data_IF_960882278834
#
_entry.id   IF_960882278834
#
_cell.length_a   1.000
_cell.length_b   1.000
_cell.length_c   1.000
_cell.angle_alpha   90.00
_cell.angle_beta   90.00
_cell.angle_gamma   90.00
#
_symmetry.space_group_name_H-M   'P 1'
#
loop_
_entity.id
_entity.type
_entity.pdbx_description
1 polymer ?
#
# COMPACT_ATOMS: atom_id res chain seq x y z
N UNK A 1 61.10 -61.45 -12.33
CA UNK A 1 60.99 -60.57 -14.03
C UNK A 1 60.31 -59.17 -13.50
N UNK A 2 61.34 -58.12 -13.67
CA UNK A 2 61.73 -57.73 -14.62
C UNK A 2 61.10 -57.62 -16.07
N UNK A 3 60.72 -56.55 -16.97
CA UNK A 3 61.57 -55.44 -16.46
C UNK A 3 60.96 -53.96 -16.80
N UNK A 4 61.85 -52.70 -16.67
CA UNK A 4 61.68 -51.45 -17.08
C UNK A 4 62.20 -51.14 -18.35
N UNK A 5 62.81 -49.97 -18.64
CA UNK A 5 62.54 -49.06 -18.19
C UNK A 5 61.91 -48.15 -19.97
N UNK A 6 61.39 -46.97 -20.13
CA UNK A 6 62.27 -45.33 -19.76
C UNK A 6 60.95 -44.74 -19.88
N UNK A 7 61.50 -43.11 -19.57
CA UNK A 7 62.08 -42.18 -18.81
C UNK A 7 61.53 -40.88 -18.69
N UNK A 8 61.73 -39.61 -17.88
CA UNK A 8 63.10 -38.70 -17.12
C UNK A 8 62.46 -38.12 -16.47
N UNK A 9 63.20 -37.87 -16.05
CA UNK A 9 63.19 -36.29 -14.63
C UNK A 9 64.46 -35.76 -14.43
N UNK A 10 64.76 -34.34 -14.72
CA UNK A 10 64.99 -33.51 -13.39
C UNK A 10 63.83 -32.49 -13.30
N UNK A 11 63.20 -31.54 -12.45
CA UNK A 11 64.10 -31.06 -11.10
C UNK A 11 64.68 -29.79 -11.80
N UNK A 12 63.97 -28.53 -11.80
CA UNK A 12 63.97 -26.74 -10.98
C UNK A 12 63.38 -26.18 -10.61
N UNK A 13 62.93 -25.66 -9.47
CA UNK A 13 62.44 -24.29 -9.06
C UNK A 13 63.28 -23.03 -9.23
N UNK A 14 62.31 -22.12 -10.09
CA UNK A 14 62.47 -20.77 -10.10
C UNK A 14 61.41 -20.08 -10.10
N UNK A 15 61.40 -18.30 -9.32
CA UNK A 15 60.43 -17.41 -9.29
C UNK A 15 60.62 -16.19 -10.45
N UNK A 16 59.49 -15.83 -11.14
CA UNK A 16 59.62 -14.45 -11.55
C UNK A 16 57.95 -14.48 -11.56
N UNK A 17 57.24 -13.50 -11.77
CA UNK A 17 56.48 -12.47 -11.75
C UNK A 17 56.41 -12.02 -12.76
N UNK A 18 54.37 -12.71 -13.90
CA UNK A 18 54.32 -12.08 -14.57
C UNK A 18 52.83 -11.87 -15.02
N UNK A 19 52.03 -10.96 -15.67
CA UNK A 19 50.92 -10.57 -15.10
C UNK A 19 49.57 -10.47 -16.73
N UNK A 20 48.97 -10.90 -15.97
CA UNK A 20 47.08 -10.95 -16.52
C UNK A 20 47.33 -11.24 -18.21
N UNK A 21 47.04 -12.34 -18.85
CA UNK A 21 46.04 -12.25 -18.93
C UNK A 21 45.19 -13.87 -19.41
N UNK A 22 43.75 -13.61 -18.74
CA UNK A 22 42.80 -14.79 -18.90
C UNK A 22 41.96 -14.46 -19.58
N UNK A 23 41.76 -14.37 -20.94
CA UNK A 23 40.37 -14.15 -21.75
C UNK A 23 38.71 -13.80 -20.87
N UNK A 24 38.60 -12.77 -21.21
CA UNK A 24 37.14 -12.69 -20.99
C UNK A 24 36.44 -13.61 -21.73
N UNK A 25 35.69 -14.31 -21.51
CA UNK A 25 34.99 -15.11 -22.54
C UNK A 25 33.80 -13.58 -22.83
N UNK A 26 32.98 -13.67 -24.39
CA UNK A 26 31.98 -12.91 -24.67
C UNK A 26 30.94 -13.13 -24.18
N UNK A 27 30.45 -12.08 -23.17
CA UNK A 27 28.78 -12.42 -23.10
C UNK A 27 28.21 -12.37 -24.40
N UNK A 28 27.78 -13.58 -24.44
CA UNK A 28 26.70 -14.01 -25.88
C UNK A 28 25.49 -13.37 -25.78
N UNK A 29 25.81 -12.00 -25.66
CA UNK A 29 24.21 -11.08 -26.03
C UNK A 29 23.80 -11.71 -27.07
N UNK A 30 22.70 -12.41 -26.76
CA UNK A 30 22.13 -12.88 -28.15
C UNK A 30 21.02 -11.27 -28.41
N UNK A 31 20.72 -11.41 -29.61
CA UNK A 31 20.26 -9.68 -30.36
C UNK A 31 19.37 -9.42 -29.25
N UNK A 32 19.41 -8.37 -28.70
CA UNK A 32 18.22 -7.43 -27.85
C UNK A 32 17.77 -6.79 -29.49
N UNK A 33 16.25 -7.77 -29.20
CA UNK A 33 15.17 -7.33 -29.97
C UNK A 33 14.79 -5.93 -30.21
N UNK A 34 15.61 -4.91 -30.76
CA UNK A 34 15.79 -3.84 -31.12
C UNK A 34 13.83 -3.35 -31.45
N UNK A 35 12.88 -4.15 -31.48
CA UNK A 35 11.95 -4.36 -32.33
C UNK A 35 10.87 -4.29 -30.98
N UNK A 36 11.45 -4.74 -29.74
CA UNK A 36 10.51 -4.86 -29.01
C UNK A 36 9.75 -3.91 -28.57
N UNK A 37 8.43 -3.54 -28.53
CA UNK A 37 7.51 -2.74 -27.73
C UNK A 37 8.00 -2.02 -26.70
N UNK A 38 8.42 -0.61 -26.05
CA UNK A 38 8.55 -0.08 -24.77
C UNK A 38 7.36 -0.55 -24.19
N UNK A 39 7.60 -1.40 -22.49
CA UNK A 39 6.84 -1.70 -21.81
C UNK A 39 5.88 -0.48 -21.48
N UNK A 40 6.21 0.93 -21.11
CA UNK A 40 5.18 1.67 -21.29
C UNK A 40 5.91 2.47 -22.01
N UNK A 41 5.04 3.59 -22.39
CA UNK A 41 5.11 4.36 -23.72
C UNK A 41 5.13 5.78 -22.79
N UNK A 42 5.08 6.07 -21.50
CA UNK A 42 5.06 6.99 -20.65
C UNK A 42 6.35 7.28 -20.19
N UNK A 43 7.08 8.28 -20.39
CA UNK A 43 8.69 8.83 -20.04
C UNK A 43 8.44 8.92 -18.66
N UNK A 44 9.90 9.00 -18.04
CA UNK A 44 10.15 8.55 -16.87
C UNK A 44 9.57 9.69 -15.84
N UNK A 45 9.37 11.11 -16.05
CA UNK A 45 8.56 12.09 -15.36
C UNK A 45 7.24 11.84 -15.07
N UNK A 46 6.77 11.20 -16.26
CA UNK A 46 5.23 10.91 -16.16
C UNK A 46 5.16 9.62 -15.55
N UNK A 47 5.26 8.42 -15.65
CA UNK A 47 5.38 7.26 -14.79
C UNK A 47 5.47 8.22 -13.13
N UNK A 48 6.56 8.61 -12.73
CA UNK A 48 6.42 9.80 -11.31
C UNK A 48 5.44 10.20 -11.50
N UNK A 49 5.02 10.86 -12.32
CA UNK A 49 3.59 11.97 -11.67
C UNK A 49 2.50 11.25 -11.76
N UNK A 50 2.48 10.19 -12.65
CA UNK A 50 0.83 9.43 -12.19
C UNK A 50 1.15 8.16 -10.92
N UNK A 51 2.47 8.17 -10.81
CA UNK A 51 2.79 7.16 -9.35
C UNK A 51 2.38 8.25 -7.92
N UNK A 52 2.80 9.35 -8.12
CA UNK A 52 2.59 10.43 -7.23
C UNK A 52 1.02 10.67 -6.73
N UNK A 53 0.63 10.77 -8.05
CA UNK A 53 -1.15 11.21 -8.24
C UNK A 53 -1.87 10.14 -7.35
N UNK A 54 -1.73 8.99 -8.36
CA UNK A 54 -2.43 7.31 -7.54
C UNK A 54 -1.79 7.23 -6.16
N UNK A 55 -0.92 7.55 -5.79
CA UNK A 55 -0.07 7.39 -4.22
C UNK A 55 -0.69 8.31 -3.14
N UNK A 56 -0.86 9.46 -3.56
CA UNK A 56 -1.75 10.53 -3.05
C UNK A 56 -2.98 10.01 -2.65
N UNK A 57 -4.06 9.99 -3.95
CA UNK A 57 -5.02 9.32 -3.46
C UNK A 57 -5.25 8.03 -2.97
N UNK A 58 -4.60 6.95 -2.99
CA UNK A 58 -4.57 6.10 -1.50
C UNK A 58 -4.25 6.62 -0.05
N UNK A 59 -3.84 7.38 0.02
CA UNK A 59 -3.50 8.03 1.63
C UNK A 59 -4.85 7.91 1.94
N UNK A 60 -6.34 9.13 1.39
CA UNK A 60 -7.20 9.03 1.54
C UNK A 60 -7.90 8.32 2.64
N UNK A 61 -7.98 7.03 2.20
CA UNK A 61 -8.33 5.47 2.98
C UNK A 61 -7.95 5.73 4.09
N UNK A 62 -6.48 5.63 4.49
CA UNK A 62 -6.59 6.44 5.82
C UNK A 62 -6.68 7.38 6.78
N UNK A 63 -6.16 8.19 5.96
CA UNK A 63 -6.34 9.50 6.51
C UNK A 63 -7.67 9.54 7.10
N UNK A 64 -8.52 9.70 6.56
CA UNK A 64 -10.46 9.26 6.81
C UNK A 64 -10.64 8.58 8.24
N UNK A 65 -9.72 7.94 8.25
CA UNK A 65 -9.91 6.64 9.48
C UNK A 65 -9.37 7.55 10.45
N UNK A 66 -8.02 7.45 10.34
CA UNK A 66 -6.96 8.04 11.70
C UNK A 66 -7.72 9.77 12.21
N UNK A 67 -8.19 10.85 11.11
CA UNK A 67 -8.43 12.16 11.45
C UNK A 67 -9.57 11.94 12.20
N UNK A 68 -10.49 10.89 12.24
CA UNK A 68 -11.41 10.95 12.85
C UNK A 68 -11.48 10.96 14.40
N UNK A 69 -10.19 9.72 14.88
CA UNK A 69 -10.45 9.50 16.35
C UNK A 69 -10.36 10.65 16.90
N UNK A 70 -9.93 11.50 17.08
CA UNK A 70 -9.69 13.08 18.37
C UNK A 70 -10.94 13.19 18.32
N UNK A 71 -11.82 13.10 17.15
CA UNK A 71 -12.91 14.04 16.92
C UNK A 71 -14.66 13.05 17.70
N UNK A 72 -13.71 11.20 18.33
CA UNK A 72 -15.08 10.80 18.79
C UNK A 72 -15.54 11.34 20.27
N UNK A 73 -15.15 11.75 21.05
CA UNK A 73 -15.47 12.20 21.92
C UNK A 73 -16.60 13.80 21.65
N UNK A 74 -16.24 14.52 21.40
CA UNK A 74 -16.69 15.86 20.61
C UNK A 74 -17.69 15.76 19.59
N UNK A 75 -17.79 14.36 18.80
CA UNK A 75 -18.95 14.42 18.18
C UNK A 75 -20.37 13.13 18.89
N UNK A 76 -19.68 12.47 20.01
CA UNK A 76 -20.65 11.76 21.28
C UNK A 76 -21.72 12.90 22.15
N UNK A 77 -20.17 14.01 21.59
CA UNK A 77 -21.07 15.36 23.02
C UNK A 77 -22.29 16.06 22.21
N UNK A 78 -21.86 16.22 20.63
CA UNK A 78 -22.66 17.21 19.87
C UNK A 78 -23.51 16.66 19.32
N UNK A 79 -23.88 15.00 19.00
CA UNK A 79 -25.18 14.54 18.68
C UNK A 79 -26.07 13.99 19.78
N UNK A 80 -25.29 13.92 21.35
CA UNK A 80 -26.12 13.53 22.67
C UNK A 80 -26.53 12.27 22.00
N UNK A 81 -25.23 11.49 21.99
CA UNK A 81 -25.09 9.80 21.85
C UNK A 81 -24.17 9.08 22.37
N UNK A 82 -24.41 8.18 22.82
CA UNK A 82 -22.94 7.56 23.49
C UNK A 82 -21.78 7.35 22.73
N UNK A 83 -20.36 7.20 23.13
CA UNK A 83 -19.06 6.65 22.33
C UNK A 83 -19.12 5.30 21.53
N UNK A 84 -20.00 4.19 22.47
CA UNK A 84 -20.25 3.35 21.88
C UNK A 84 -21.16 3.22 20.25
N UNK A 85 -22.11 4.38 19.91
CA UNK A 85 -22.66 4.51 19.10
C UNK A 85 -21.55 4.99 17.82
N UNK A 86 -20.87 5.96 18.77
CA UNK A 86 -19.71 6.70 17.57
C UNK A 86 -18.65 5.78 17.11
N UNK A 87 -18.47 4.85 18.11
CA UNK A 87 -17.05 3.58 17.68
C UNK A 87 -17.97 2.63 16.55
N UNK A 88 -19.28 2.09 16.57
CA UNK A 88 -20.07 1.87 15.73
C UNK A 88 -19.79 2.39 14.62
N UNK A 89 -19.43 3.65 14.62
CA UNK A 89 -19.62 4.29 12.58
C UNK A 89 -18.18 4.22 12.14
N UNK A 90 -17.00 3.81 13.33
CA UNK A 90 -15.51 3.12 13.04
C UNK A 90 -15.74 1.98 12.68
N UNK A 91 -16.53 0.76 13.02
CA UNK A 91 -16.53 -0.23 12.55
C UNK A 91 -17.19 -0.57 11.30
N UNK A 92 -18.25 0.30 11.57
CA UNK A 92 -18.81 0.40 9.67
C UNK A 92 -18.37 0.61 8.83
N UNK A 93 -17.27 1.94 9.10
CA UNK A 93 -16.36 2.49 7.70
C UNK A 93 -15.35 1.49 7.20
N UNK A 94 -14.87 0.50 8.87
CA UNK A 94 -13.78 -0.77 8.28
C UNK A 94 -14.75 -1.98 7.49
N UNK A 95 -15.74 -1.92 7.69
CA UNK A 95 -16.26 -3.40 7.26
C UNK A 95 -16.52 -2.86 5.78
N UNK A 96 -17.02 -1.99 5.49
CA UNK A 96 -17.57 -0.68 4.03
C UNK A 96 -15.55 -1.24 3.59
N UNK A 97 -14.88 -0.83 4.14
CA UNK A 97 -13.07 -0.78 3.49
C UNK A 97 -12.48 -1.80 2.96
N UNK A 98 -13.22 -3.26 4.04
CA UNK A 98 -12.66 -4.75 3.73
C UNK A 98 -13.56 -4.97 2.58
N UNK A 99 -14.56 -4.46 2.04
CA UNK A 99 -15.14 -4.79 1.16
C UNK A 99 -15.63 -4.12 -0.42
N UNK A 100 -15.13 -2.87 -0.20
CA UNK A 100 -15.15 -2.22 -1.14
C UNK A 100 -13.99 -2.20 -2.35
N UNK A 101 -13.15 -2.34 -1.44
CA UNK A 101 -11.84 -2.63 -2.68
C UNK A 101 -12.12 -3.81 -3.70
N UNK A 102 -12.58 -4.80 -3.21
CA UNK A 102 -13.08 -6.08 -4.42
C UNK A 102 -13.84 -5.72 -5.71
N UNK A 103 -14.68 -4.84 -4.92
CA UNK A 103 -15.70 -4.41 -6.63
C UNK A 103 -14.87 -3.03 -7.23
N UNK A 104 -14.40 -2.10 -6.22
CA UNK A 104 -13.33 -1.14 -6.87
C UNK A 104 -12.20 -1.55 -7.63
N UNK A 105 -11.94 -3.07 -8.15
CA UNK A 105 -10.60 -3.16 -8.52
C UNK A 105 -10.77 -4.03 -9.59
N UNK A 106 -11.68 -4.71 -9.25
CA UNK A 106 -12.31 -5.66 -10.64
C UNK A 106 -13.14 -4.23 -11.43
N UNK A 107 -13.92 -3.44 -11.19
CA UNK A 107 -14.37 -2.29 -11.89
C UNK A 107 -13.36 -1.53 -12.47
N UNK A 108 -12.22 -1.48 -11.83
CA UNK A 108 -11.03 -0.85 -12.52
C UNK A 108 -10.53 -1.86 -13.55
N UNK A 109 -10.25 -2.91 -13.11
CA UNK A 109 -9.77 -3.63 -14.14
C UNK A 109 -10.52 -3.90 -15.58
N UNK A 110 -11.96 -3.73 -15.60
CA UNK A 110 -12.66 -3.55 -16.58
C UNK A 110 -13.00 -2.55 -17.29
N UNK A 111 -13.74 -1.39 -16.04
CA UNK A 111 -14.00 -0.23 -17.29
C UNK A 111 -12.54 1.18 -17.06
N UNK A 112 -11.45 0.62 -16.52
CA UNK A 112 -10.34 1.25 -16.67
C UNK A 112 -10.08 1.90 -15.51
N UNK A 113 -8.89 2.39 -15.17
CA UNK A 113 -8.22 3.19 -14.24
C UNK A 113 -8.86 4.47 -13.75
N UNK A 114 -9.18 5.18 -15.00
CA UNK A 114 -9.37 7.02 -14.42
C UNK A 114 -10.49 6.81 -14.28
N UNK A 115 -11.64 6.50 -14.91
CA UNK A 115 -13.02 6.52 -14.38
C UNK A 115 -13.40 6.41 -13.10
N UNK A 116 -12.85 4.56 -12.33
CA UNK A 116 -12.62 4.32 -11.19
C UNK A 116 -12.06 5.62 -10.48
N UNK A 117 -11.43 6.14 -10.39
CA UNK A 117 -11.07 7.38 -9.80
C UNK A 117 -11.52 8.44 -9.65
N UNK A 118 -11.88 9.05 -10.78
CA UNK A 118 -12.97 9.97 -10.73
C UNK A 118 -14.74 9.32 -10.13
N UNK A 119 -14.81 8.33 -10.10
CA UNK A 119 -16.45 8.18 -9.70
C UNK A 119 -15.69 7.94 -7.95
N UNK A 120 -14.48 7.69 -7.68
CA UNK A 120 -14.63 7.28 -6.16
C UNK A 120 -14.27 8.51 -5.34
N UNK A 121 -13.66 9.26 -6.00
CA UNK A 121 -13.20 10.40 -5.28
C UNK A 121 -14.69 11.66 -5.48
N UNK A 122 -15.36 11.18 -6.38
CA UNK A 122 -17.00 12.30 -7.02
C UNK A 122 -17.21 11.39 -5.77
N UNK A 123 -17.72 10.39 -5.49
CA UNK A 123 -18.44 9.48 -3.91
C UNK A 123 -18.05 10.30 -3.10
N UNK A 124 -16.59 10.26 -2.67
CA UNK A 124 -16.02 10.80 -0.97
C UNK A 124 -16.03 12.10 -1.19
N UNK A 125 -16.23 12.93 -2.09
CA UNK A 125 -16.36 14.73 -1.97
C UNK A 125 -17.49 14.50 -1.47
N UNK A 126 -18.65 13.82 -2.14
CA UNK A 126 -20.63 14.25 -1.89
C UNK A 126 -20.34 13.65 -0.20
N UNK A 127 -19.88 12.64 -0.11
CA UNK A 127 -20.17 11.95 1.03
C UNK A 127 -18.96 13.09 1.95
N UNK A 128 -18.38 13.45 2.40
CA UNK A 128 -17.98 14.04 3.29
C UNK A 128 -18.69 15.72 3.31
N UNK A 129 -18.73 16.58 2.40
CA UNK A 129 -20.03 17.31 1.90
C UNK A 129 -21.23 16.85 2.66
N UNK A 130 -21.84 16.16 2.94
CA UNK A 130 -22.70 14.88 3.97
C UNK A 130 -22.44 15.33 5.27
N UNK A 131 -21.10 14.81 5.31
CA UNK A 131 -20.49 14.55 6.61
C UNK A 131 -20.25 16.11 7.75
N UNK A 132 -19.57 17.18 6.62
CA UNK A 132 -19.78 18.33 7.40
C UNK A 132 -21.13 19.09 7.76
N UNK A 133 -22.24 19.11 6.76
CA UNK A 133 -23.84 19.54 7.01
C UNK A 133 -24.38 18.40 8.10
N UNK A 134 -24.22 17.66 8.33
CA UNK A 134 -25.27 16.80 9.35
C UNK A 134 -25.15 17.05 10.46
N UNK A 135 -26.51 16.92 10.94
CA UNK A 135 -26.60 17.10 12.52
C UNK A 135 -27.01 15.42 12.86
N UNK A 136 -27.38 14.44 12.58
CA UNK A 136 -28.25 12.82 12.94
C UNK A 136 -27.43 12.03 12.95
N UNK A 137 -27.23 11.35 14.20
CA UNK A 137 -26.31 9.94 13.78
C UNK A 137 -26.71 9.00 13.00
N UNK A 138 -27.89 8.69 12.69
CA UNK A 138 -28.16 7.57 11.24
C UNK A 138 -27.11 8.23 9.60
N UNK A 139 -27.56 9.86 9.99
CA UNK A 139 -26.97 10.21 8.62
C UNK A 139 -25.18 10.63 8.54
N UNK A 140 -24.74 10.40 9.97
CA UNK A 140 -23.18 10.29 9.93
C UNK A 140 -23.06 8.57 9.48
N UNK A 141 -23.56 7.80 10.26
CA UNK A 141 -23.57 6.40 10.31
C UNK A 141 -23.81 6.26 8.91
N UNK A 142 -24.24 6.24 7.93
CA UNK A 142 -24.66 6.20 6.61
C UNK A 142 -23.74 7.05 5.50
N UNK A 143 -23.21 7.98 6.29
CA UNK A 143 -22.16 8.88 5.09
C UNK A 143 -21.31 8.46 5.85
N UNK A 144 -20.21 7.95 6.76
CA UNK A 144 -19.64 7.03 6.91
C UNK A 144 -19.23 6.03 6.62
N UNK A 145 -20.01 5.20 6.42
CA UNK A 145 -20.28 4.09 5.22
C UNK A 145 -19.95 4.45 3.80
N UNK A 146 -20.61 5.30 3.13
CA UNK A 146 -20.62 6.14 2.03
C UNK A 146 -18.81 6.59 1.63
N UNK A 147 -18.78 7.55 2.47
CA UNK A 147 -17.17 8.07 2.18
C UNK A 147 -16.27 6.31 2.66
N UNK A 148 -16.21 5.56 3.27
CA UNK A 148 -15.27 4.39 2.97
C UNK A 148 -15.78 3.71 2.00
N UNK A 149 -16.68 3.35 0.96
CA UNK A 149 -17.01 3.23 0.18
C UNK A 149 -16.21 3.74 -1.35
N UNK A 150 -16.23 5.63 -0.96
CA UNK A 150 -15.59 5.68 -2.43
C UNK A 150 -13.98 5.76 -1.49
N UNK A 151 -13.43 5.65 -0.53
CA UNK A 151 -11.66 5.70 -0.86
C UNK A 151 -11.40 4.87 -0.11
N UNK A 152 -12.04 3.78 0.36
CA UNK A 152 -11.45 2.19 0.10
C UNK A 152 -10.75 1.38 -0.91
N UNK A 153 -11.03 1.70 -2.07
CA UNK A 153 -10.90 1.25 -3.55
C UNK A 153 -9.50 1.91 -4.31
N UNK A 154 -9.10 3.30 -3.21
CA UNK A 154 -8.06 3.83 -4.36
C UNK A 154 -6.64 2.83 -3.96
N UNK A 155 -6.70 2.86 -2.85
CA UNK A 155 -5.09 1.91 -2.70
C UNK A 155 -4.92 0.86 -3.79
N UNK A 156 -6.15 -0.25 -3.88
CA UNK A 156 -5.72 -1.45 -5.12
C UNK A 156 -5.65 -0.48 -6.13
N UNK A 157 -6.70 0.59 -6.58
CA UNK A 157 -6.58 1.12 -7.68
C UNK A 157 -4.73 1.68 -7.80
N UNK A 158 -4.35 2.19 -7.23
CA UNK A 158 -2.97 2.58 -7.01
C UNK A 158 -1.88 0.99 -7.24
N UNK A 159 -2.51 0.43 -6.55
CA UNK A 159 -1.38 -0.46 -7.13
C UNK A 159 -1.01 -0.94 -8.52
N UNK A 160 -2.42 -1.01 -8.78
CA UNK A 160 -3.06 -1.73 -10.65
C UNK A 160 -2.39 -0.48 -10.99
N UNK A 161 -2.60 0.49 -10.87
CA UNK A 161 -1.80 1.34 -11.70
C UNK A 161 -0.20 1.53 -11.83
N UNK A 162 0.13 1.46 -10.75
CA UNK A 162 1.47 1.17 -10.58
C UNK A 162 2.08 -0.18 -11.52
N UNK A 163 1.13 -1.33 -11.15
CA UNK A 163 1.22 -2.36 -12.12
C UNK A 163 1.60 -2.21 -13.69
N UNK A 164 0.54 -1.33 -14.15
CA UNK A 164 0.40 -1.20 -15.14
C UNK A 164 1.33 -0.01 -16.00
N UNK A 165 2.26 0.59 -15.31
CA UNK A 165 3.21 1.47 -16.06
C UNK A 165 4.58 0.93 -15.64
N UNK A 166 4.79 0.48 -14.35
CA UNK A 166 6.08 0.34 -14.06
C UNK A 166 6.48 -1.41 -14.34
N UNK A 167 8.01 -1.74 -15.16
CA UNK A 167 8.60 -3.09 -15.25
C UNK A 167 8.90 -3.45 -13.67
N UNK A 168 8.61 -4.95 -13.40
CA UNK A 168 8.87 -6.17 -12.37
C UNK A 168 10.78 -5.35 -11.92
N UNK A 169 11.57 -4.63 -12.38
CA UNK A 169 12.80 -3.97 -11.89
C UNK A 169 12.43 -2.70 -11.62
N UNK A 170 11.42 -1.35 -11.70
CA UNK A 170 11.48 -0.51 -11.11
C UNK A 170 9.83 -0.35 -10.41
N UNK A 171 9.12 -1.14 -10.31
CA UNK A 171 8.10 -1.35 -9.41
C UNK A 171 8.17 -0.90 -8.22
N UNK A 172 9.19 -1.98 -7.44
CA UNK A 172 9.62 -1.38 -5.81
C UNK A 172 9.66 -0.15 -5.68
N UNK A 173 10.13 0.84 -6.28
CA UNK A 173 10.71 2.00 -6.13
C UNK A 173 9.09 2.60 -6.23
N UNK A 174 8.28 2.51 -6.86
CA UNK A 174 6.94 3.07 -7.24
C UNK A 174 6.26 2.57 -6.24
N UNK A 175 5.96 1.27 -5.99
CA UNK A 175 4.96 0.75 -4.62
C UNK A 175 6.10 1.41 -3.12
N UNK A 176 6.98 1.90 -3.05
CA UNK A 176 7.85 2.43 -2.09
C UNK A 176 7.16 3.53 -1.72
N UNK A 177 7.17 4.25 -2.59
CA UNK A 177 6.53 5.64 -3.15
C UNK A 177 4.43 5.61 -2.42
N UNK A 178 3.85 4.48 -2.63
CA UNK A 178 2.71 4.53 -2.36
C UNK A 178 2.51 3.74 -1.00
N UNK A 179 3.94 3.21 -0.65
CA UNK A 179 3.52 2.31 0.97
C UNK A 179 3.92 4.00 2.12
N UNK A 180 5.08 4.91 1.01
CA UNK A 180 5.68 6.19 2.15
C UNK A 180 3.57 7.05 2.44
N UNK A 181 3.09 7.56 1.34
CA UNK A 181 1.88 8.05 1.36
C UNK A 181 0.71 7.46 2.29
N UNK A 182 0.69 6.41 2.24
CA UNK A 182 -0.21 5.51 3.35
C UNK A 182 0.14 4.97 4.78
N UNK A 183 1.76 5.00 4.97
CA UNK A 183 2.12 5.46 6.35
C UNK A 183 2.07 7.14 6.85
N UNK A 184 1.76 7.66 6.12
CA UNK A 184 2.02 9.31 6.58
C UNK A 184 0.90 9.07 7.02
N UNK A 185 -0.28 8.85 6.99
CA UNK A 185 -2.03 8.89 7.24
C UNK A 185 -2.05 8.34 9.03
N UNK A 186 -1.19 7.85 9.55
CA UNK A 186 -1.52 7.32 11.00
C UNK A 186 -1.10 8.29 11.10
N UNK A 187 0.02 9.21 11.49
CA UNK A 187 0.52 10.69 11.79
C UNK A 187 0.03 11.39 11.48
N UNK A 188 -0.46 12.01 10.76
CA UNK A 188 -0.79 12.80 10.21
C UNK A 188 -2.20 13.55 10.53
N UNK A 189 -3.08 12.05 10.29
CA UNK A 189 -4.35 12.29 10.73
C UNK A 189 -5.23 12.56 11.98
N UNK A 190 -4.35 11.82 13.01
CA UNK A 190 -4.97 12.54 14.45
C UNK A 190 -4.24 13.66 15.05
N UNK A 191 -3.19 14.35 14.81
CA UNK A 191 -2.99 16.01 14.62
C UNK A 191 -3.83 16.65 14.17
N UNK A 192 -4.03 16.84 12.67
CA UNK A 192 -4.97 17.17 12.32
C UNK A 192 -6.56 17.39 12.39
N UNK A 193 -6.98 16.21 12.72
CA UNK A 193 -8.02 15.83 13.26
C UNK A 193 -8.15 16.72 15.01
N UNK A 194 -7.10 16.55 15.97
CA UNK A 194 -7.36 16.65 16.98
C UNK A 194 -7.42 18.69 16.93
N UNK A 195 -6.62 19.14 15.75
CA UNK A 195 -6.25 20.83 15.88
C UNK A 195 -7.58 21.39 15.22
N UNK A 196 -8.21 20.25 14.73
CA UNK A 196 -9.30 21.01 14.12
C UNK A 196 -10.55 21.00 14.98
N UNK A 197 -11.08 19.68 16.07
CA UNK A 197 -11.80 19.67 16.32
C UNK A 197 -11.66 20.76 17.73
N UNK A 198 -10.43 20.92 17.95
CA UNK A 198 -10.22 21.98 19.32
C UNK A 198 -10.55 23.05 18.76
N UNK A 199 -9.79 23.80 17.77
CA UNK A 199 -10.26 25.04 17.35
C UNK A 199 -10.98 26.00 16.52
N UNK A 200 -11.61 24.73 15.40
CA UNK A 200 -12.83 24.80 14.55
C UNK A 200 -14.22 23.93 14.79
N UNK A 201 -13.92 22.90 15.25
CA UNK A 201 -14.99 21.97 15.56
C UNK A 201 -15.10 20.89 14.88
N UNK A 202 -15.31 19.47 14.72
CA UNK A 202 -15.30 18.54 13.89
C UNK A 202 -15.88 19.16 13.14
N UNK A 203 -16.89 19.27 12.37
CA UNK A 203 -17.37 19.44 11.32
C UNK A 203 -16.16 20.04 9.98
N UNK A 204 -15.40 20.98 10.82
CA UNK A 204 -14.19 21.22 9.73
C UNK A 204 -13.19 20.26 9.49
N UNK A 205 -13.67 18.79 10.08
CA UNK A 205 -12.27 17.25 9.94
C UNK A 205 -13.00 17.24 8.10
N UNK A 206 -14.25 17.24 8.09
CA UNK A 206 -15.21 17.18 7.08
C UNK A 206 -14.70 17.07 5.74
N UNK A 207 -14.99 19.49 6.08
CA UNK A 207 -14.35 20.57 4.82
C UNK A 207 -12.71 20.34 5.00
N UNK A 208 -11.56 20.08 5.32
CA UNK A 208 -10.56 19.69 5.02
C UNK A 208 -10.23 18.99 4.22
N UNK A 209 -11.50 17.41 4.77
CA UNK A 209 -11.39 16.30 3.55
C UNK A 209 -11.98 16.48 2.24
N UNK A 210 -13.03 17.72 2.32
CA UNK A 210 -13.38 18.10 1.10
C UNK A 210 -12.58 19.02 -0.12
N UNK A 211 -11.89 19.81 0.57
CA UNK A 211 -11.12 20.58 -0.38
C UNK A 211 -9.92 19.89 -0.37
N UNK A 212 -9.17 18.90 -0.16
CA UNK A 212 -8.03 18.00 -0.22
C UNK A 212 -8.45 17.12 -1.15
N UNK A 213 -9.63 16.31 -1.58
CA UNK A 213 -10.22 15.41 -2.09
C UNK A 213 -10.76 16.21 -3.47
N UNK A 214 -11.39 17.22 -3.14
CA UNK A 214 -11.99 18.00 -4.22
C UNK A 214 -10.66 18.70 -5.10
N UNK A 215 -10.09 19.24 -4.70
CA UNK A 215 -8.42 20.05 -5.63
C UNK A 215 -7.90 18.42 -6.04
N UNK A 216 -7.68 17.23 -5.33
CA UNK A 216 -7.06 16.33 -5.93
C UNK A 216 -8.29 15.49 -7.16
N UNK A 217 -9.77 15.73 -6.99
CA UNK A 217 -10.35 15.57 -7.87
C UNK A 217 -10.26 16.30 -9.58
N UNK A 218 -9.98 17.84 -8.42
CA UNK A 218 -9.45 18.53 -10.41
C UNK A 218 -8.31 18.30 -11.28
N UNK A 219 -7.49 17.52 -9.94
CA UNK A 219 -6.68 17.48 -10.64
C UNK A 219 -6.07 15.75 -11.61
N UNK A 220 -6.89 15.36 -11.41
CA UNK A 220 -7.59 13.38 -11.86
C UNK A 220 -8.31 14.01 -12.59
N UNK A 221 -8.98 15.01 -13.16
CA UNK A 221 -9.67 14.74 -13.69
C UNK A 221 -9.43 16.16 -15.16
N UNK A 222 -8.00 16.67 -14.37
CA UNK A 222 -7.52 17.66 -15.57
C UNK A 222 -6.22 16.90 -16.36
N UNK A 223 -5.73 16.56 -15.84
CA UNK A 223 -4.40 15.81 -16.13
C UNK A 223 -4.10 13.79 -15.90
N UNK A 224 -4.94 13.24 -14.96
CA UNK A 224 -4.51 11.58 -14.75
C UNK A 224 -5.14 10.90 -15.94
N UNK A 225 -4.01 10.68 -17.14
CA UNK A 225 -4.80 9.71 -18.17
C UNK A 225 -5.17 8.54 -17.47
N UNK A 226 -5.40 7.81 -18.88
CA UNK A 226 -6.18 6.45 -18.95
C UNK A 226 -4.82 5.50 -18.70
N UNK A 227 -4.61 4.81 -17.53
CA UNK A 227 -3.62 3.60 -17.47
C UNK A 227 -3.73 2.07 -17.62
N UNK A 228 -4.77 1.90 -17.83
CA UNK A 228 -5.13 0.33 -18.27
C UNK A 228 -5.19 -0.08 -19.43
N UNK A 229 -3.91 -1.09 -19.26
CA UNK A 229 -3.31 -1.87 -20.40
C UNK A 229 -4.24 -2.42 -21.94
N UNK A 230 -5.74 -2.88 -20.48
CA UNK A 230 -7.02 -3.42 -21.75
C UNK A 230 -7.47 -2.73 -22.53
N UNK A 231 -7.50 -1.50 -22.13
CA UNK A 231 -8.11 0.06 -22.91
C UNK A 231 -7.11 0.88 -24.04
N UNK A 232 -5.66 1.09 -23.46
CA UNK A 232 -4.60 2.01 -23.97
C UNK A 232 -3.33 1.04 -23.97
N UNK A 233 -3.21 -0.02 -23.67
CA UNK A 233 -1.94 -1.08 -24.41
C UNK A 233 -1.11 -0.76 -22.95
N UNK A 234 -0.06 0.14 -24.20
CA UNK A 234 1.47 0.23 -23.49
C UNK A 234 1.36 2.00 -23.16
N UNK A 235 0.36 2.78 -23.37
CA UNK A 235 0.10 3.86 -23.32
C UNK A 235 -0.06 4.79 -24.98
N UNK A 236 0.37 4.05 -26.16
CA UNK A 236 0.17 4.57 -27.43
C UNK A 236 -0.85 5.27 -27.60
N UNK A 237 -1.92 3.67 -27.74
CA UNK A 237 -3.04 3.82 -27.78
C UNK A 237 -4.40 5.17 -27.32
N UNK A 238 -4.37 6.02 -28.28
CA UNK A 238 -5.16 7.05 -27.93
C UNK A 238 -6.90 6.91 -27.02
N UNK A 239 -6.93 6.85 -25.81
CA UNK A 239 -8.35 6.88 -24.64
C UNK A 239 -8.93 7.22 -25.62
N UNK A 240 -10.03 7.23 -25.57
CA UNK A 240 -11.51 7.70 -26.09
C UNK A 240 -12.75 7.90 -25.11
N UNK A 241 -13.33 9.12 -24.95
CA UNK A 241 -14.83 9.60 -24.38
C UNK A 241 -14.23 10.09 -22.62
N UNK A 242 -14.57 9.36 -22.03
CA UNK A 242 -14.35 9.20 -20.13
C UNK A 242 -13.04 8.78 -19.81
N UNK A 243 -12.63 8.10 -21.00
CA UNK A 243 -10.84 7.65 -20.38
C UNK A 243 -9.96 9.19 -20.92
N UNK A 244 -10.56 10.02 -21.64
CA UNK A 244 -10.18 11.46 -22.35
C UNK A 244 -9.84 11.99 -20.68
N UNK A 245 -8.11 12.76 -20.77
CA UNK A 245 -8.09 13.68 -20.24
C UNK A 245 -8.06 15.34 -20.53
N UNK A 246 -9.69 15.91 -19.49
CA UNK A 246 -9.43 17.28 -20.19
C UNK A 246 -8.75 18.12 -21.13
N UNK A 247 -7.34 18.17 -20.11
CA UNK A 247 -6.39 19.15 -20.94
C UNK A 247 -6.10 18.53 -22.47
N UNK A 248 -6.48 17.10 -22.91
CA UNK A 248 -6.08 16.65 -24.00
C UNK A 248 -7.24 16.85 -24.85
N UNK A 249 -8.15 17.28 -24.59
CA UNK A 249 -9.21 18.14 -25.24
C UNK A 249 -9.19 19.62 -25.50
N UNK A 250 -8.61 20.53 -24.63
CA UNK A 250 -8.55 21.41 -25.11
C UNK A 250 -6.70 21.87 -25.65
N UNK A 251 -6.09 21.38 -25.57
CA UNK A 251 -4.81 21.45 -26.34
C UNK A 251 -4.68 20.76 -28.05
N UNK A 252 -5.77 20.48 -27.70
CA UNK A 252 -6.21 20.08 -29.50
C UNK A 252 -6.74 21.15 -30.20
N UNK A 253 -7.03 22.33 -29.67
CA UNK A 253 -7.36 23.53 -30.43
C UNK A 253 -6.30 24.09 -31.44
N UNK A 254 -5.17 23.69 -31.00
CA UNK A 254 -3.99 23.65 -31.74
C UNK A 254 -2.89 23.03 -32.47
N UNK A 255 -3.21 21.76 -32.85
CA UNK A 255 -2.48 20.90 -33.28
C UNK A 255 -3.11 19.99 -33.96
N UNK A 256 -2.59 19.46 -35.12
CA UNK A 256 -3.45 19.01 -36.42
C UNK A 256 -2.48 17.68 -35.79
N UNK A 257 -3.54 16.71 -36.69
CA UNK A 257 -3.32 15.44 -35.60
C UNK A 257 -2.12 14.50 -36.81
N UNK A 258 -0.54 14.63 -35.89
CA UNK A 258 0.33 13.76 -36.94
C UNK A 258 0.43 12.43 -37.50
N UNK A 259 0.11 12.13 -38.93
CA UNK A 259 0.46 10.81 -39.25
C UNK A 259 1.54 9.61 -39.05
N UNK A 260 1.26 9.49 -37.67
CA UNK A 260 1.99 8.22 -36.89
C UNK A 260 1.85 6.98 -37.68
N UNK A 261 2.09 6.28 -38.79
CA UNK A 261 1.80 4.86 -39.73
C UNK A 261 1.99 4.13 -38.24
N UNK A 262 1.35 3.26 -39.02
CA UNK A 262 1.54 1.82 -38.51
C UNK A 262 0.73 0.59 -37.47
N UNK A 263 -0.22 0.66 -36.75
CA UNK A 263 -1.08 0.39 -35.83
C UNK A 263 -2.53 0.59 -36.48
N UNK A 264 -2.84 0.23 -37.57
CA UNK A 264 -4.52 0.08 -37.64
C UNK A 264 -5.40 -0.65 -36.41
N UNK A 265 -6.15 0.11 -35.61
CA UNK A 265 -6.68 -0.08 -34.76
C UNK A 265 -7.34 -1.49 -35.12
N UNK A 266 -7.43 -2.65 -33.96
CA UNK A 266 -8.42 -3.96 -35.10
C UNK A 266 -10.13 -3.37 -34.84
N UNK A 267 -10.52 -3.62 -35.64
CA UNK A 267 -12.20 -3.32 -35.98
C UNK A 267 -12.74 -4.72 -34.70
N UNK A 268 -12.26 -4.67 -34.11
CA UNK A 268 -12.48 -5.49 -32.68
C UNK A 268 -12.61 -4.90 -31.61
N UNK A 269 -13.02 -3.95 -31.40
CA UNK A 269 -13.60 -3.38 -29.79
C UNK A 269 -15.29 -3.67 -30.04
N UNK A 270 -15.24 -4.99 -30.18
CA UNK A 270 -16.91 -5.49 -30.28
C UNK A 270 -17.10 -4.38 -28.79
N UNK A 271 -18.51 -3.95 -28.74
CA UNK A 271 -19.35 -3.36 -27.54
C UNK A 271 -19.60 -4.44 -26.40
N UNK A 272 -18.46 -4.27 -25.87
CA UNK A 272 -17.91 -5.33 -24.57
C UNK A 272 -18.87 -4.80 -23.81
N UNK A 273 -20.19 -5.62 -23.29
CA UNK A 273 -20.97 -4.77 -22.13
C UNK A 273 -20.40 -4.55 -20.85
N UNK A 274 -20.50 -3.67 -20.32
CA UNK A 274 -19.99 -3.65 -18.62
C UNK A 274 -20.77 -4.45 -17.74
N UNK A 275 -20.05 -5.57 -17.60
CA UNK A 275 -20.45 -6.60 -16.98
C UNK A 275 -20.63 -5.45 -15.37
N UNK A 276 -21.48 -5.78 -14.26
CA UNK A 276 -21.21 -5.33 -12.86
C UNK A 276 -20.06 -6.07 -12.56
N UNK A 277 -19.64 -5.58 -12.08
CA UNK A 277 -18.28 -5.92 -10.96
C UNK A 277 -18.82 -7.26 -10.10
N UNK A 278 -18.22 -8.44 -10.14
CA UNK A 278 -18.38 -9.41 -9.79
C UNK A 278 -17.30 -9.77 -8.31
N UNK A 279 -17.81 -9.24 -7.23
CA UNK A 279 -16.88 -9.26 -6.16
C UNK A 279 -16.37 -10.69 -5.73
N UNK A 280 -17.35 -11.91 -6.01
CA UNK A 280 -17.63 -13.32 -5.32
C UNK A 280 -16.38 -13.71 -6.07
N UNK A 281 -15.39 -13.69 -7.23
CA UNK A 281 -14.86 -13.92 -7.96
C UNK A 281 -13.45 -13.92 -6.85
N UNK A 282 -13.23 -13.02 -6.02
CA UNK A 282 -11.90 -13.18 -5.29
C UNK A 282 -12.43 -13.75 -4.15
N UNK A 283 -13.78 -14.31 -3.46
CA UNK A 283 -14.43 -15.35 -2.41
C UNK A 283 -13.44 -16.27 -2.30
N UNK A 284 -13.43 -16.91 -3.33
CA UNK A 284 -12.80 -18.71 -3.40
C UNK A 284 -11.09 -18.90 -3.12
N UNK A 285 -10.50 -17.53 -3.28
CA UNK A 285 -9.21 -17.41 -2.95
C UNK A 285 -8.84 -17.17 -0.92
N UNK A 286 -9.95 -16.84 -0.79
CA UNK A 286 -9.94 -16.73 0.79
C UNK A 286 -10.28 -18.35 1.36
N UNK A 287 -11.12 -19.42 0.39
CA UNK A 287 -10.99 -20.73 1.21
C UNK A 287 -9.65 -21.76 1.05
N UNK A 288 -8.96 -21.05 0.08
CA UNK A 288 -7.29 -21.94 0.24
C UNK A 288 -7.01 -21.66 1.26
N UNK A 289 -6.75 -23.28 1.86
CA UNK A 289 -6.49 -23.03 3.60
C UNK A 289 -4.98 -22.58 4.05
N UNK A 290 -3.94 -22.20 2.47
CA UNK A 290 -2.66 -21.23 3.46
C UNK A 290 -3.26 -19.72 3.36
N UNK A 291 -3.80 -19.33 2.05
CA UNK A 291 -4.20 -17.78 2.22
C UNK A 291 -5.74 -18.05 3.45
N UNK A 292 -6.69 -18.40 3.79
CA UNK A 292 -7.13 -18.19 5.14
C UNK A 292 -6.11 -18.13 6.42
N UNK A 293 -5.33 -18.70 6.66
CA UNK A 293 -4.50 -18.61 7.92
C UNK A 293 -3.97 -17.41 7.92
N UNK A 294 -3.11 -16.81 6.53
CA UNK A 294 -2.56 -15.65 6.82
C UNK A 294 -3.21 -14.99 6.46
N UNK A 295 -4.53 -14.76 6.30
CA UNK A 295 -5.47 -13.66 5.78
C UNK A 295 -5.94 -13.68 7.91
N UNK A 296 -6.36 -14.92 8.31
CA UNK A 296 -7.37 -14.88 9.45
C UNK A 296 -6.00 -14.23 10.48
N UNK A 297 -4.49 -14.65 10.50
CA UNK A 297 -3.85 -14.06 10.96
C UNK A 297 -3.94 -12.81 11.25
N UNK A 298 -3.24 -12.19 10.35
CA UNK A 298 -3.54 -11.08 9.45
C UNK A 298 -4.74 -9.66 10.14
N UNK A 299 -5.64 -10.77 9.95
CA UNK A 299 -7.06 -9.49 10.69
C UNK A 299 -7.09 -9.23 12.32
N UNK A 300 -6.89 -10.66 13.14
CA UNK A 300 -6.81 -10.56 14.62
C UNK A 300 -5.84 -9.31 14.76
N UNK A 301 -4.11 -9.37 14.06
CA UNK A 301 -3.61 -8.21 14.71
C UNK A 301 -4.60 -6.71 13.75
N UNK A 302 -4.77 -6.81 12.93
CA UNK A 302 -5.71 -5.51 12.37
C UNK A 302 -6.54 -5.04 13.44
N UNK A 303 -7.43 -5.75 13.82
CA UNK A 303 -8.58 -5.44 15.14
C UNK A 303 -8.11 -4.99 16.12
N UNK A 304 -6.82 -5.53 16.61
CA UNK A 304 -6.33 -5.05 18.03
C UNK A 304 -5.56 -4.06 17.74
N UNK A 305 -5.12 -3.65 16.37
CA UNK A 305 -4.55 -2.19 16.02
C UNK A 305 -5.90 -1.23 15.93
N UNK A 306 -6.35 -1.71 15.34
CA UNK A 306 -7.71 -0.41 15.03
C UNK A 306 -8.44 -0.68 16.41
N UNK A 307 -8.71 -1.45 17.36
CA UNK A 307 -9.77 -0.80 18.59
C UNK A 307 -8.43 -0.33 19.83
N UNK A 308 -7.13 -0.50 19.74
CA UNK A 308 -6.38 0.02 20.12
C UNK A 308 -6.21 1.95 19.57
N UNK A 309 -6.23 1.98 18.14
CA UNK A 309 -6.32 3.13 18.08
C UNK A 309 -7.87 4.11 18.15
N UNK A 310 -9.21 3.32 17.98
CA UNK A 310 -10.32 3.83 18.45
C UNK A 310 -10.02 4.09 20.03
N UNK A 311 -10.15 3.29 20.57
CA UNK A 311 -9.98 3.25 22.40
C UNK A 311 -8.83 4.51 23.09
N UNK A 312 -7.51 4.85 22.50
CA UNK A 312 -7.23 6.19 22.65
C UNK A 312 -7.23 7.08 22.90
N UNK A 313 -7.37 8.28 21.67
CA UNK A 313 -8.24 8.94 22.28
C UNK A 313 -9.37 9.50 23.13
N UNK A 314 -10.15 8.53 23.21
CA UNK A 314 -11.36 8.31 24.51
C UNK A 314 -10.68 8.61 25.74
N UNK A 315 -10.17 7.33 26.04
CA UNK A 315 -9.29 6.74 27.12
C UNK A 315 -8.53 8.13 27.90
N UNK A 316 -7.46 8.65 26.79
CA UNK A 316 -6.42 10.11 27.59
C UNK A 316 -7.36 11.21 27.47
N UNK A 317 -8.54 11.55 26.97
CA UNK A 317 -9.63 12.31 27.47
C UNK A 317 -10.36 12.46 28.61
N UNK A 318 -10.48 11.09 28.76
CA UNK A 318 -11.80 10.59 30.27
C UNK A 318 -10.35 10.50 31.19
N UNK A 319 -9.51 9.61 31.30
CA UNK A 319 -8.87 9.24 32.58
C UNK A 319 -7.62 10.48 33.25
N UNK A 320 -6.77 11.12 31.87
CA UNK A 320 -5.84 12.33 31.79
C UNK A 320 -6.49 13.62 31.78
N UNK A 321 -7.87 14.15 31.45
CA UNK A 321 -8.22 15.40 31.20
C UNK A 321 -7.88 16.15 29.87
N UNK A 322 -7.14 15.36 28.92
CA UNK A 322 -6.61 15.56 27.83
C UNK A 322 -7.81 16.95 27.24
N UNK A 323 -7.12 17.72 26.42
CA UNK A 323 -7.79 18.70 25.03
C UNK A 323 -7.53 17.90 23.68
N UNK A 324 -8.63 18.13 23.07
CA UNK A 324 -8.56 17.56 22.07
C UNK A 324 -7.53 17.47 21.24
N UNK A 325 -6.62 18.38 20.95
CA UNK A 325 -5.20 18.99 20.42
C UNK A 325 -4.29 17.67 20.66
N UNK A 326 -4.33 17.79 22.17
CA UNK A 326 -3.12 16.53 23.32
C UNK A 326 -3.47 14.73 22.76
N UNK A 327 -5.13 14.67 22.98
CA UNK A 327 -5.56 13.62 22.20
C UNK A 327 -5.15 13.38 21.03
N UNK A 328 -4.62 14.25 19.81
CA UNK A 328 -4.66 14.14 18.59
C UNK A 328 -2.24 13.77 18.76
N UNK A 329 -2.11 14.50 19.36
CA UNK A 329 -0.76 14.23 19.65
C UNK A 329 -0.11 12.88 20.02
N UNK A 330 -0.56 12.24 21.11
CA UNK A 330 -0.86 11.07 21.67
C UNK A 330 -0.72 10.17 20.62
N UNK A 331 -1.26 10.06 19.38
CA UNK A 331 -0.96 9.15 18.15
C UNK A 331 0.16 9.17 17.17
N UNK A 332 1.31 10.57 17.51
CA UNK A 332 2.37 10.21 17.25
C UNK A 332 3.36 9.29 17.41
N UNK A 333 3.53 8.86 18.70
CA UNK A 333 4.48 7.50 18.66
C UNK A 333 3.87 6.27 18.03
N UNK A 334 2.73 6.37 17.90
CA UNK A 334 2.24 4.98 16.53
C UNK A 334 2.43 5.06 15.02
N UNK A 335 2.54 6.49 14.83
CA UNK A 335 3.29 7.16 13.72
C UNK A 335 4.59 6.98 13.04
N UNK A 336 5.56 6.94 14.41
CA UNK A 336 7.35 6.92 14.09
C UNK A 336 7.43 4.91 14.06
N UNK A 337 6.69 4.64 15.07
CA UNK A 337 6.56 3.09 15.33
C UNK A 337 6.36 2.71 13.78
N UNK A 338 5.58 2.92 13.27
CA UNK A 338 5.34 1.95 12.03
C UNK A 338 6.78 2.57 10.97
N UNK A 339 6.96 3.82 11.02
CA UNK A 339 8.40 3.99 10.07
C UNK A 339 9.55 3.36 10.39
N UNK A 340 9.96 3.47 12.06
CA UNK A 340 10.82 2.45 12.20
C UNK A 340 10.81 0.66 12.08
N UNK A 341 10.10 0.09 12.34
CA UNK A 341 9.25 -1.03 12.02
C UNK A 341 9.53 -1.31 10.51
N UNK A 342 8.89 -0.24 9.73
CA UNK A 342 9.65 -0.95 8.20
C UNK A 342 10.82 -1.02 8.03
N UNK A 343 11.80 -0.28 8.73
CA UNK A 343 13.23 -0.18 8.58
C UNK A 343 13.72 -1.44 8.85
N UNK A 344 13.43 -1.76 10.21
CA UNK A 344 13.67 -2.76 11.20
C UNK A 344 13.33 -4.28 10.53
N UNK A 345 12.37 -4.89 9.91
CA UNK A 345 11.86 -5.58 9.68
C UNK A 345 12.42 -5.66 8.20
N UNK A 346 12.80 -4.73 7.43
CA UNK A 346 13.74 -5.16 5.79
C UNK A 346 15.06 -6.15 6.78
N UNK A 347 15.89 -5.39 7.81
CA UNK A 347 17.05 -5.92 7.83
C UNK A 347 16.79 -7.16 8.88
N UNK A 348 15.52 -7.11 9.18
CA UNK A 348 14.92 -8.70 10.17
C UNK A 348 14.85 -10.00 9.14
N UNK A 349 13.98 -9.79 8.11
CA UNK A 349 13.80 -10.42 6.92
C UNK A 349 14.96 -10.79 5.90
N UNK A 350 16.07 -9.88 5.90
CA UNK A 350 17.60 -9.67 4.99
C UNK A 350 18.78 -11.04 6.03
N UNK A 351 18.41 -10.93 7.49
CA UNK A 351 19.11 -11.64 8.45
C UNK A 351 18.40 -12.95 8.44
N UNK A 352 17.19 -12.79 8.38
CA UNK A 352 16.82 -14.27 8.18
C UNK A 352 16.76 -14.94 6.65
N UNK A 353 16.71 -14.59 6.23
CA UNK A 353 17.21 -15.00 4.55
C UNK A 353 18.81 -15.50 4.77
N UNK A 354 19.58 -14.83 5.19
CA UNK A 354 20.47 -14.97 4.97
C UNK A 354 21.24 -16.36 6.20
N UNK A 355 20.50 -16.64 7.39
CA UNK A 355 20.87 -17.55 8.24
C UNK A 355 20.36 -18.47 7.27
N UNK A 356 19.41 -18.69 6.68
CA UNK A 356 18.89 -19.93 6.04
C UNK A 356 19.77 -20.40 4.66
N UNK A 357 20.00 -19.56 3.81
CA UNK A 357 21.46 -19.25 3.04
C UNK A 357 22.36 -20.03 3.37
N UNK A 358 22.82 -19.46 4.70
CA UNK A 358 24.46 -20.31 5.01
C UNK A 358 23.73 -21.46 5.34
N UNK A 359 22.57 -21.68 6.30
CA UNK A 359 22.77 -23.50 6.44
C UNK A 359 22.41 -24.29 5.50
N UNK A 360 21.80 -23.65 4.35
CA UNK A 360 22.05 -24.54 3.19
C UNK A 360 22.66 -23.96 2.19
N UNK A 361 24.16 -23.95 2.81
CA UNK A 361 25.50 -23.79 1.90
C UNK A 361 25.38 -22.87 0.71
N UNK A 362 24.37 -21.87 0.74
CA UNK A 362 24.04 -21.04 -0.92
C UNK A 362 24.73 -19.73 -0.17
N UNK A 363 25.51 -19.62 -1.63
CA UNK A 363 25.80 -18.01 -1.29
C UNK A 363 25.04 -16.72 -0.71
N UNK A 364 25.24 -15.88 0.04
CA UNK A 364 24.42 -14.89 0.65
C UNK A 364 24.50 -13.97 -0.97
N UNK A 365 25.08 -13.62 -1.76
CA UNK A 365 25.33 -12.57 -2.75
C UNK A 365 23.97 -13.35 -4.11
N UNK A 366 22.85 -14.04 -3.92
CA UNK A 366 22.19 -14.12 -4.53
C UNK A 366 21.19 -13.20 -5.26
N UNK A 367 21.44 -12.54 -6.56
CA UNK A 367 19.79 -11.55 -6.57
C UNK A 367 18.90 -12.03 -6.57
N UNK A 368 18.04 -11.21 -6.10
CA UNK A 368 16.36 -11.44 -5.88
C UNK A 368 15.78 -11.87 -7.76
N UNK A 369 15.53 -12.75 -8.01
CA UNK A 369 15.31 -13.27 -9.13
C UNK A 369 16.34 -14.60 -9.48
N UNK A 370 17.09 -14.94 -8.97
CA UNK A 370 17.71 -16.59 -9.04
C UNK A 370 16.69 -17.09 -8.38
N UNK A 371 15.44 -17.61 -8.44
CA UNK A 371 14.56 -18.23 -7.55
C UNK A 371 14.60 -19.63 -8.47
N UNK A 372 15.42 -20.51 -7.73
CA UNK A 372 15.44 -22.14 -8.00
C UNK A 372 14.72 -22.44 -6.89
N UNK A 373 13.48 -23.43 -7.37
CA UNK A 373 12.11 -24.00 -6.82
C UNK A 373 12.25 -24.84 -5.40
N UNK A 374 13.52 -25.05 -4.70
CA UNK A 374 14.27 -25.34 -3.78
C UNK A 374 14.01 -24.75 -2.55
N UNK A 375 14.07 -23.10 -2.66
CA UNK A 375 14.20 -22.54 -1.35
C UNK A 375 13.13 -22.35 -0.79
N UNK A 376 12.96 -22.64 0.86
CA UNK A 376 11.70 -22.36 1.65
C UNK A 376 11.48 -20.99 1.70
N UNK A 377 10.93 -19.90 0.84
CA UNK A 377 10.95 -18.48 1.22
C UNK A 377 9.69 -18.80 2.55
N UNK A 378 8.66 -19.26 2.25
CA UNK A 378 7.46 -18.98 3.50
C UNK A 378 7.88 -19.83 4.41
N UNK A 379 8.73 -20.48 5.14
CA UNK A 379 9.22 -20.83 6.19
C UNK A 379 10.50 -20.12 7.02
N UNK A 380 11.49 -19.47 5.71
CA UNK A 380 12.27 -18.45 6.43
C UNK A 380 11.57 -16.88 6.59
N UNK A 381 10.40 -16.45 6.46
CA UNK A 381 9.54 -15.47 6.69
C UNK A 381 9.10 -15.41 7.93
N UNK A 382 8.28 -16.88 7.99
CA UNK A 382 7.45 -17.03 9.45
C UNK A 382 8.44 -17.87 10.67
N UNK A 383 9.92 -17.39 10.71
CA UNK A 383 11.00 -17.55 11.51
C UNK A 383 10.52 -16.56 12.67
N UNK A 384 10.92 -15.57 12.73
CA UNK A 384 10.88 -14.31 13.68
C UNK A 384 9.53 -13.79 13.84
N UNK A 385 8.44 -14.44 13.15
CA UNK A 385 6.93 -13.81 13.89
C UNK A 385 6.57 -14.01 15.06
N UNK A 386 7.18 -15.22 15.45
CA UNK A 386 6.79 -16.02 16.80
C UNK A 386 7.06 -14.85 17.95
N UNK A 387 9.05 -14.25 17.61
CA UNK A 387 9.35 -12.90 18.63
C UNK A 387 8.03 -11.42 18.58
N UNK A 388 7.30 -11.09 17.42
CA UNK A 388 6.55 -10.25 17.30
C UNK A 388 5.16 -10.62 17.81
N UNK A 389 5.24 -11.15 17.60
CA UNK A 389 3.75 -12.03 18.27
C UNK A 389 3.63 -12.09 19.75
N UNK A 390 4.59 -12.40 20.46
CA UNK A 390 4.80 -12.33 21.93
C UNK A 390 5.39 -10.22 22.43
N UNK A 391 5.71 -9.77 21.84
CA UNK A 391 5.93 -8.49 21.99
C UNK A 391 5.03 -7.61 21.82
N UNK A 392 4.03 -8.02 20.54
CA UNK A 392 2.48 -7.46 20.43
C UNK A 392 1.53 -7.96 21.55
N UNK A 393 1.69 -8.93 22.13
CA UNK A 393 0.60 -9.55 23.21
C UNK A 393 0.78 -8.80 24.24
N UNK A 394 2.70 -8.79 24.65
CA UNK A 394 3.05 -7.73 26.14
C UNK A 394 2.22 -6.66 26.02
N UNK A 395 3.15 -5.89 24.91
CA UNK A 395 2.59 -4.53 24.99
C UNK A 395 0.88 -4.28 24.84
N UNK A 396 0.22 -4.76 24.45
CA UNK A 396 -0.90 -5.06 24.60
C UNK A 396 -1.82 -5.29 26.27
N UNK A 397 -1.23 -5.66 26.62
CA UNK A 397 -1.76 -6.49 27.47
C UNK A 397 -0.82 -5.49 28.93
N UNK A 398 0.28 -5.00 28.54
CA UNK A 398 0.77 -3.29 29.17
C UNK A 398 0.17 -2.72 29.10
N UNK A 399 -0.39 -2.18 28.14
CA UNK A 399 -1.11 -0.79 27.53
C UNK A 399 -2.62 -0.86 28.52
N UNK A 400 -3.36 -2.07 28.39
CA UNK A 400 -4.43 -2.20 29.33
C UNK A 400 -4.21 -2.16 30.49
N UNK A 401 -3.07 -2.63 31.34
CA UNK A 401 -2.80 -2.85 32.79
C UNK A 401 -2.58 -0.92 33.12
N UNK A 402 -1.90 -0.29 32.35
CA UNK A 402 -1.32 1.26 32.85
C UNK A 402 -2.95 1.79 32.82
N UNK A 403 -3.68 1.84 31.89
CA UNK A 403 -4.97 2.21 32.28
C UNK A 403 -5.38 1.87 33.02
N UNK A 404 -5.53 0.92 33.36
CA UNK A 404 -6.59 0.61 34.27
C UNK A 404 -5.66 0.69 36.00
N UNK A 405 -4.36 1.21 36.02
CA UNK A 405 -4.00 1.32 37.08
C UNK A 405 -3.36 3.35 36.85
N UNK A 406 -4.16 3.65 35.98
CA UNK A 406 -3.95 5.16 35.79
C UNK A 406 -2.62 5.02 35.80
N UNK A 407 -1.49 4.81 35.28
CA UNK A 407 0.26 4.85 35.19
C UNK A 407 -0.03 6.49 34.65
N UNK A 408 1.26 6.93 35.01
CA UNK A 408 1.92 7.89 34.28
C UNK A 408 1.54 7.72 32.51
N UNK A 409 1.05 8.86 31.80
CA UNK A 409 0.54 9.10 30.50
C UNK A 409 1.61 8.10 29.94
N UNK A 410 2.95 8.63 30.05
CA UNK A 410 4.10 8.01 29.21
C UNK A 410 4.34 6.10 29.19
N UNK A 411 3.82 5.66 30.23
CA UNK A 411 3.64 4.05 29.65
C UNK A 411 2.63 3.73 29.07
N UNK A 412 1.19 3.91 28.73
CA UNK A 412 0.33 3.62 27.51
C UNK A 412 0.88 3.93 26.50
N UNK A 413 1.41 5.01 26.10
CA UNK A 413 2.18 5.87 25.05
C UNK A 413 3.57 4.87 24.45
N UNK A 414 4.34 4.64 25.54
CA UNK A 414 5.77 3.52 25.46
C UNK A 414 4.78 2.37 25.23
N UNK A 415 4.45 1.87 25.31
CA UNK A 415 3.15 0.35 25.03
C UNK A 415 2.51 0.15 23.71
N UNK A 416 1.94 1.77 23.52
CA UNK A 416 1.41 1.66 22.30
C UNK A 416 2.41 2.00 21.10
N UNK A 417 3.46 2.16 21.40
CA UNK A 417 5.23 2.41 20.52
C UNK A 417 5.58 1.13 20.07
N UNK A 418 5.41 0.37 20.97
CA UNK A 418 5.99 -1.28 20.65
C UNK A 418 4.62 -2.16 20.36
N UNK A 419 3.45 -1.89 20.59
CA UNK A 419 2.22 -2.55 19.94
C UNK A 419 2.14 -1.94 18.44
N UNK A 420 2.68 -0.54 18.15
CA UNK A 420 2.60 -0.47 16.76
C UNK A 420 3.59 -0.85 16.01
N UNK A 421 4.98 -0.36 16.41
CA UNK A 421 5.82 -1.65 16.10
C UNK A 421 5.97 -3.01 15.16
N UNK A 422 5.34 -3.75 16.51
CA UNK A 422 4.89 -4.99 16.59
C UNK A 422 4.39 -5.67 15.23
N UNK A 423 3.21 -4.96 15.35
CA UNK A 423 1.96 -4.90 14.77
C UNK A 423 2.51 -4.36 13.07
N UNK A 424 2.67 -3.67 13.12
CA UNK A 424 3.26 -3.30 11.38
C UNK A 424 4.17 -4.33 11.30
N UNK A 425 5.17 -4.44 11.92
CA UNK A 425 6.10 -5.71 11.29
C UNK A 425 5.37 -6.73 10.65
N UNK A 426 4.40 -7.25 11.21
CA UNK A 426 3.71 -8.41 11.76
C UNK A 426 2.77 -8.52 10.01
N UNK A 427 2.43 -7.06 9.89
CA UNK A 427 1.85 -6.68 8.52
C UNK A 427 2.59 -6.89 7.45
N UNK A 428 3.90 -6.21 7.28
CA UNK A 428 4.73 -6.08 6.60
C UNK A 428 5.50 -7.63 6.05
N UNK A 429 5.90 -8.68 7.30
CA UNK A 429 6.07 -9.80 6.76
C UNK A 429 4.90 -10.82 6.23
N UNK A 430 3.66 -10.47 6.46
CA UNK A 430 3.04 -11.35 5.88
C UNK A 430 2.74 -10.32 4.16
N UNK A 431 2.68 -9.48 4.12
CA UNK A 431 2.57 -8.41 2.73
C UNK A 431 3.77 -8.77 1.72
N UNK A 432 5.04 -9.05 2.35
CA UNK A 432 5.85 -9.61 1.88
C UNK A 432 5.94 -11.19 0.82
N UNK A 433 5.57 -10.89 -0.06
CA UNK A 433 5.36 -12.45 -0.83
C UNK A 433 6.15 -12.01 -1.92
N UNK A 434 7.30 -12.75 -2.55
CA UNK A 434 8.20 -12.78 -3.61
C UNK A 434 7.68 -13.67 -4.85
N UNK A 435 7.00 -14.94 -4.52
CA UNK A 435 6.30 -15.10 -5.12
C UNK A 435 5.35 -14.43 -6.48
N UNK A 436 4.73 -13.46 -6.15
CA UNK A 436 4.11 -13.07 -7.70
C UNK A 436 5.26 -12.25 -9.01
N UNK A 437 6.68 -12.89 -8.36
CA UNK A 437 7.59 -12.74 -9.96
C UNK A 437 7.80 -13.93 -10.26
N UNK A 438 7.53 -15.52 -9.59
CA UNK A 438 7.30 -16.73 -10.04
C UNK A 438 6.18 -17.08 -10.77
N UNK A 439 4.85 -16.84 -10.35
CA UNK A 439 3.91 -16.33 -10.98
C UNK A 439 3.69 -15.70 -12.27
N UNK A 440 4.75 -15.66 -12.80
CA UNK A 440 4.65 -14.48 -14.82
C UNK A 440 5.79 -15.25 -15.23
N UNK A 441 5.95 -16.12 -15.16
CA UNK A 441 6.48 -16.93 -16.09
C UNK A 441 6.13 -17.73 -16.90
#
# INVERSE_FOLDING_TARGET
MATRPSEHCPEQATTAEETASRTKSPLVTGPQNINAPPFSAFTETEKKWISYAASYAAMFSGLSTFIYYPAVVPLSRDLSVSLELINLTITSYLVVAGVAPAFMGDMADQTGRRPVYLLTFSLYVAANIGLALQSSFPALLVLRMLQSAGSSGTFAAAYGVIADIATPGERGSYVGTLIMFTCTAPSLGPVLGGVLAEKLGWRWIFWLLVIMSGTHLIVLTLCFPETSRKIVHNGSVQARGIHRTLFSLLARRGSQPDKSEGIKPSEGLMKRKIRIPNPLTSIPILFHKNSFAIILVGSVYYTVSRTLGASLSAQCIEIYDLNYLEAGLVYLPTGLAGIISSYSTGKLLDRDYKYVAEKLGRDTNLRAGEDNDDFPVEKTRLRSVWYLIIISSAATLGYGWALYKRAHIAVPLAMQFLSGLSITSIFTVHMWNPTYRSQLK
#
